data_IF_215641349495
#
_entry.id   IF_215641349495
#
_cell.length_a   1.000
_cell.length_b   1.000
_cell.length_c   1.000
_cell.angle_alpha   90.00
_cell.angle_beta   90.00
_cell.angle_gamma   90.00
#
_symmetry.space_group_name_H-M   'P 1'
#
loop_
_entity.id
_entity.type
_entity.pdbx_description
1 polymer ?
#
# COMPACT_ATOMS: atom_id res chain seq x y z
N UNK A 1 20.13 17.17 -38.38
CA UNK A 1 20.47 17.28 -37.13
C UNK A 1 19.45 16.51 -36.55
N UNK A 2 19.78 15.06 -36.20
CA UNK A 2 19.15 14.62 -35.15
C UNK A 2 19.19 14.91 -33.93
N UNK A 3 18.29 15.31 -33.13
CA UNK A 3 18.57 15.85 -31.14
C UNK A 3 19.34 15.38 -30.72
N UNK A 4 20.67 15.63 -30.20
CA UNK A 4 21.26 14.57 -29.79
C UNK A 4 20.71 15.24 -28.01
N UNK A 5 19.81 14.63 -27.73
CA UNK A 5 19.03 15.01 -25.85
C UNK A 5 20.12 13.30 -25.22
N UNK A 6 20.19 13.71 -23.87
CA UNK A 6 20.31 12.51 -23.35
C UNK A 6 19.67 11.35 -23.09
N UNK A 7 18.96 10.79 -24.57
CA UNK A 7 18.14 9.83 -24.49
C UNK A 7 17.78 8.55 -23.62
N UNK A 8 18.62 8.67 -22.28
CA UNK A 8 19.01 7.63 -21.28
C UNK A 8 18.09 8.29 -20.23
N UNK A 9 18.26 10.00 -20.20
CA UNK A 9 17.20 10.55 -18.97
C UNK A 9 16.18 10.59 -18.96
N UNK A 10 15.01 10.60 -20.25
CA UNK A 10 14.07 10.85 -21.10
C UNK A 10 13.75 9.40 -20.50
N UNK A 11 14.66 8.61 -21.20
CA UNK A 11 13.95 6.73 -21.02
C UNK A 11 13.49 6.54 -19.33
N UNK A 12 14.64 6.75 -18.97
CA UNK A 12 14.19 6.07 -17.80
C UNK A 12 13.11 7.30 -16.72
N UNK A 13 13.04 8.35 -17.41
CA UNK A 13 11.71 9.26 -16.56
C UNK A 13 10.77 8.66 -17.28
N UNK A 14 10.70 7.78 -18.24
CA UNK A 14 9.34 7.83 -18.76
C UNK A 14 9.05 6.46 -18.10
N UNK A 15 10.23 5.78 -17.57
CA UNK A 15 9.98 4.06 -16.57
C UNK A 15 10.36 4.29 -15.29
N UNK A 16 9.60 5.60 -14.58
CA UNK A 16 9.96 5.82 -13.26
C UNK A 16 8.60 4.61 -12.73
N UNK A 17 8.67 3.43 -11.74
CA UNK A 17 7.81 2.47 -11.38
C UNK A 17 7.50 3.60 -10.22
N UNK A 18 5.67 4.28 -10.56
CA UNK A 18 4.92 4.46 -9.28
C UNK A 18 4.24 3.66 -8.65
N UNK A 19 4.65 3.08 -7.14
CA UNK A 19 3.88 1.94 -6.79
C UNK A 19 2.62 2.61 -5.41
N UNK A 20 1.70 2.17 -5.37
CA UNK A 20 0.53 2.75 -4.99
C UNK A 20 0.08 1.71 -3.81
N UNK A 21 -0.07 1.95 -2.62
CA UNK A 21 -0.28 0.79 -1.24
C UNK A 21 -1.52 1.92 -1.05
N UNK A 22 -2.58 0.46 -0.53
CA UNK A 22 -3.83 0.87 -0.12
C UNK A 22 -4.68 0.28 1.22
N UNK A 23 -5.12 1.25 1.68
CA UNK A 23 -5.69 0.42 3.00
C UNK A 23 -6.86 0.87 2.89
N UNK A 24 -8.08 0.48 3.41
CA UNK A 24 -9.90 0.54 3.08
C UNK A 24 -10.07 0.39 4.85
N UNK A 25 -11.04 1.17 5.19
CA UNK A 25 -11.51 0.73 6.74
C UNK A 25 -12.80 0.61 5.83
N UNK A 26 -12.78 -0.55 6.79
CA UNK A 26 -14.44 -1.09 6.54
C UNK A 26 -15.55 -0.61 7.65
N UNK A 27 -15.22 -0.10 8.80
CA UNK A 27 -15.99 0.50 9.67
C UNK A 27 -16.54 1.70 9.18
N UNK A 28 -15.35 2.54 8.72
CA UNK A 28 -15.78 4.32 8.73
C UNK A 28 -15.87 4.14 7.24
N UNK A 29 -15.72 2.87 6.13
CA UNK A 29 -15.30 3.30 4.45
C UNK A 29 -14.37 4.67 4.14
N UNK A 30 -13.71 4.43 4.87
CA UNK A 30 -12.37 5.56 4.04
C UNK A 30 -11.30 4.45 4.21
N UNK A 31 -10.93 5.37 2.52
CA UNK A 31 -9.87 4.68 1.73
C UNK A 31 -8.28 5.24 2.33
N UNK A 32 -7.30 4.51 2.01
CA UNK A 32 -5.92 5.51 2.26
C UNK A 32 -4.96 5.07 1.28
N UNK A 33 -4.22 5.95 0.23
CA UNK A 33 -3.27 5.68 -0.68
C UNK A 33 -2.22 6.04 -0.31
N UNK A 34 -1.51 5.57 -0.06
CA UNK A 34 0.07 5.45 -0.38
C UNK A 34 1.20 5.21 -1.33
N UNK A 35 1.16 6.57 -1.92
CA UNK A 35 2.02 6.82 -3.07
C UNK A 35 4.00 6.37 -3.13
N UNK A 36 4.60 6.36 -3.47
CA UNK A 36 5.96 6.11 -3.20
C UNK A 36 6.27 5.87 -4.86
N UNK A 37 7.62 6.11 -5.11
CA UNK A 37 8.40 6.14 -6.24
C UNK A 37 9.71 5.08 -6.02
N UNK A 38 10.36 4.83 -6.70
CA UNK A 38 11.44 4.00 -7.32
C UNK A 38 12.71 4.87 -6.35
N UNK A 39 12.52 6.01 -6.63
CA UNK A 39 13.49 7.26 -6.10
C UNK A 39 13.75 7.81 -4.80
N UNK A 40 11.98 7.12 -3.92
CA UNK A 40 12.14 7.45 -2.70
C UNK A 40 12.45 6.49 -1.82
N UNK A 41 11.76 5.27 -2.59
CA UNK A 41 11.93 4.24 -1.90
C UNK A 41 11.73 2.90 -2.37
N UNK A 42 12.87 1.31 -1.77
CA UNK A 42 12.95 0.21 -2.60
C UNK A 42 11.51 -0.60 -2.35
N UNK A 43 11.48 -1.86 -3.56
CA UNK A 43 10.77 -2.81 -3.16
C UNK A 43 10.93 -3.70 -2.28
N UNK A 44 11.06 -3.27 -1.13
CA UNK A 44 11.73 -4.74 0.12
C UNK A 44 10.59 -4.57 0.92
N UNK A 45 10.05 -5.92 1.49
CA UNK A 45 9.52 -6.66 2.41
C UNK A 45 9.82 -5.47 3.92
N UNK A 46 10.63 -4.35 3.90
CA UNK A 46 11.04 -3.73 4.59
C UNK A 46 10.44 -2.19 4.71
N UNK A 47 10.04 -1.73 3.72
CA UNK A 47 9.10 -0.37 3.31
C UNK A 47 7.90 -0.93 3.35
N UNK A 48 7.41 -2.13 3.32
CA UNK A 48 5.83 -2.37 3.14
C UNK A 48 5.90 -2.37 4.80
N UNK A 49 6.85 -3.37 5.43
CA UNK A 49 6.44 -3.23 7.07
C UNK A 49 6.41 -1.94 7.33
N UNK A 50 7.38 -0.75 7.41
CA UNK A 50 7.39 0.72 7.56
C UNK A 50 5.85 0.75 7.25
N UNK A 51 5.40 1.11 6.08
CA UNK A 51 4.22 1.32 6.02
C UNK A 51 2.94 0.80 6.94
N UNK A 52 2.93 -0.43 7.07
CA UNK A 52 2.17 -0.62 8.00
C UNK A 52 2.45 -0.23 9.63
N UNK A 53 3.23 -0.23 9.98
CA UNK A 53 3.68 0.15 11.57
C UNK A 53 2.98 1.50 10.91
N UNK A 54 3.67 2.50 10.70
CA UNK A 54 3.34 4.08 10.39
C UNK A 54 1.60 4.27 10.45
N UNK A 55 1.13 3.41 9.35
CA UNK A 55 -0.29 3.34 8.99
C UNK A 55 -0.83 3.26 10.57
N UNK A 56 -0.64 2.08 10.90
CA UNK A 56 -1.93 1.60 11.78
C UNK A 56 -1.29 1.93 13.65
N UNK A 57 -0.04 2.37 13.54
CA UNK A 57 0.61 3.37 15.04
C UNK A 57 -0.24 5.21 14.47
N UNK A 58 -0.48 5.75 13.58
CA UNK A 58 -1.42 6.82 13.37
C UNK A 58 -2.95 6.44 13.84
N UNK A 59 -3.45 5.36 13.38
CA UNK A 59 -4.61 4.49 13.49
C UNK A 59 -5.02 4.58 15.05
N UNK A 60 -4.35 4.07 15.54
CA UNK A 60 -4.13 3.33 16.88
C UNK A 60 -4.23 4.82 17.73
N UNK A 61 -3.53 5.30 17.80
CA UNK A 61 -3.09 6.93 18.38
C UNK A 61 -4.22 8.12 18.01
N UNK A 62 -5.11 8.21 16.84
CA UNK A 62 -6.29 8.11 16.75
C UNK A 62 -7.48 7.79 17.42
N UNK A 63 -7.16 6.57 18.15
CA UNK A 63 -8.52 5.85 18.64
C UNK A 63 -7.87 5.07 19.59
N UNK A 64 -7.36 5.52 20.75
CA UNK A 64 -7.07 4.59 21.92
C UNK A 64 -8.04 4.29 22.67
N UNK A 65 -9.49 4.25 22.06
CA UNK A 65 -10.80 3.01 22.44
C UNK A 65 -10.65 1.65 22.03
N UNK A 66 -10.26 1.59 21.33
CA UNK A 66 -10.34 0.42 20.11
C UNK A 66 -9.56 -0.77 20.73
N UNK A 67 -10.15 -1.91 21.38
CA UNK A 67 -9.74 -2.84 22.12
C UNK A 67 -9.08 -4.01 21.11
N UNK A 68 -9.28 -3.97 19.87
CA UNK A 68 -8.86 -5.04 19.21
C UNK A 68 -9.02 -4.79 17.23
N UNK A 69 -7.24 -4.53 16.64
CA UNK A 69 -7.83 -4.55 15.53
C UNK A 69 -7.36 -5.85 14.99
N UNK A 70 -8.35 -5.80 13.58
CA UNK A 70 -8.35 -6.73 12.59
C UNK A 70 -7.81 -6.49 11.31
N UNK A 71 -6.86 -7.08 10.97
CA UNK A 71 -6.51 -6.09 9.58
C UNK A 71 -6.37 -7.60 8.24
N UNK A 72 -7.45 -7.19 7.39
CA UNK A 72 -7.43 -7.96 6.44
C UNK A 72 -6.76 -7.77 5.41
N UNK A 73 -5.58 -8.83 4.72
CA UNK A 73 -5.09 -8.64 3.31
C UNK A 73 -4.59 -9.93 2.71
N UNK A 74 -4.38 -9.52 1.74
CA UNK A 74 -4.44 -10.93 0.59
C UNK A 74 -2.99 -11.59 0.88
N UNK A 75 -2.71 -12.79 0.15
CA UNK A 75 -2.30 -13.57 0.28
C UNK A 75 -0.22 -13.29 -0.11
N UNK A 76 -0.27 -12.38 -0.64
CA UNK A 76 0.75 -11.81 -1.19
C UNK A 76 1.85 -11.84 -0.94
N UNK A 77 2.72 -13.05 -0.76
CA UNK A 77 4.39 -13.02 0.04
C UNK A 77 4.84 -11.96 0.01
N UNK A 78 5.48 -11.13 -0.55
CA UNK A 78 6.53 -9.80 -0.50
C UNK A 78 5.65 -8.68 0.52
N UNK A 79 4.44 -8.45 0.06
CA UNK A 79 4.13 -7.29 0.82
C UNK A 79 3.08 -7.25 2.06
N UNK A 80 2.54 -8.80 1.97
CA UNK A 80 1.47 -8.71 3.20
C UNK A 80 1.68 -9.95 4.19
N UNK A 81 2.22 -11.69 3.45
CA UNK A 81 2.47 -12.59 3.86
C UNK A 81 3.62 -12.57 4.23
N UNK A 82 4.47 -12.00 5.04
CA UNK A 82 6.48 -12.04 4.78
C UNK A 82 6.56 -12.26 6.26
N UNK A 83 7.82 -12.49 6.72
CA UNK A 83 8.18 -12.30 8.48
C UNK A 83 8.58 -11.12 8.95
N UNK A 84 9.07 -10.09 7.63
CA UNK A 84 9.35 -8.99 8.31
C UNK A 84 7.77 -8.17 8.71
N UNK A 85 6.51 -8.42 7.69
CA UNK A 85 5.73 -7.85 8.02
C UNK A 85 4.89 -7.90 9.44
N UNK A 86 5.16 -9.42 9.78
CA UNK A 86 4.65 -10.06 11.28
C UNK A 86 5.70 -9.51 12.27
N UNK A 87 6.70 -9.46 12.27
CA UNK A 87 7.62 -9.00 12.75
C UNK A 87 7.22 -7.22 13.33
N UNK A 88 6.95 -6.46 12.57
CA UNK A 88 6.98 -4.98 12.72
C UNK A 88 5.11 -5.03 12.93
N UNK A 89 4.39 -5.63 12.48
CA UNK A 89 2.88 -5.82 13.40
C UNK A 89 3.18 -6.45 14.96
N UNK A 90 4.01 -7.87 14.94
CA UNK A 90 4.56 -7.57 16.45
C UNK A 90 4.84 -6.40 17.00
N UNK A 91 5.87 -5.57 16.81
CA UNK A 91 6.41 -4.65 17.41
C UNK A 91 5.26 -3.28 17.87
N UNK A 92 4.66 -3.48 16.96
CA UNK A 92 3.03 -2.14 17.60
C UNK A 92 2.88 -2.83 18.31
N UNK A 93 2.34 -4.31 18.72
CA UNK A 93 1.42 -4.47 19.50
C UNK A 93 2.12 -4.58 21.13
N UNK A 94 3.41 -4.71 20.82
CA UNK A 94 4.10 -3.86 21.93
C UNK A 94 3.89 -3.00 22.57
N UNK A 95 4.44 -2.44 21.08
CA UNK A 95 4.24 -0.35 21.82
C UNK A 95 2.99 0.22 22.63
N UNK A 96 1.87 -0.60 21.23
CA UNK A 96 0.09 -0.34 21.60
C UNK A 96 -0.56 -0.75 22.60
N UNK A 97 0.21 -1.56 23.40
CA UNK A 97 -0.72 -3.47 24.24
C UNK A 97 -2.18 -3.30 23.30
N UNK A 98 -2.22 -3.25 22.06
CA UNK A 98 -3.84 -3.99 21.43
C UNK A 98 -3.52 -5.14 20.55
N UNK A 99 -4.14 -5.84 21.01
CA UNK A 99 -4.03 -7.00 19.94
C UNK A 99 -4.32 -6.80 19.18
N UNK A 100 -3.75 -7.49 17.74
CA UNK A 100 -3.77 -7.35 16.18
C UNK A 100 -4.05 -8.69 15.81
N UNK A 101 -4.94 -8.77 14.60
CA UNK A 101 -5.42 -9.93 14.45
C UNK A 101 -5.17 -9.91 12.88
N UNK A 102 -3.79 -10.80 12.29
CA UNK A 102 -3.73 -10.76 10.95
C UNK A 102 -4.83 -11.73 10.40
N UNK A 103 -5.78 -11.55 9.53
CA UNK A 103 -6.61 -12.41 8.42
C UNK A 103 -6.36 -12.48 7.20
N UNK A 104 -5.96 -13.61 6.53
CA UNK A 104 -5.82 -13.68 5.06
C UNK A 104 -6.70 -14.37 4.26
N UNK A 105 -7.19 -13.56 3.48
CA UNK A 105 -8.13 -14.30 2.24
C UNK A 105 -8.13 -15.51 2.07
N UNK A 106 -9.20 -16.24 1.46
CA UNK A 106 -9.18 -17.51 1.31
C UNK A 106 -9.15 -17.91 -0.89
N UNK A 107 -8.64 -18.49 -1.18
CA UNK A 107 -8.86 -19.26 -2.51
C UNK A 107 -10.04 -18.86 -2.86
N UNK A 108 -10.47 -17.74 -3.95
CA UNK A 108 -11.35 -17.95 -4.43
C UNK A 108 -12.68 -16.61 -4.09
N UNK A 109 -11.94 -16.02 -2.86
CA UNK A 109 -12.40 -14.73 -2.14
C UNK A 109 -11.15 -13.78 -2.18
N UNK A 110 -10.75 -13.55 -3.21
CA UNK A 110 -9.54 -12.53 -3.76
C UNK A 110 -9.92 -10.81 -3.44
N UNK A 111 -11.36 -10.56 -3.63
CA UNK A 111 -11.70 -9.57 -4.29
C UNK A 111 -12.01 -8.83 -2.71
N UNK A 112 -11.20 -7.52 -2.87
CA UNK A 112 -11.44 -6.41 -1.60
C UNK A 112 -11.73 -5.19 -2.21
N UNK A 113 -11.96 -4.36 -1.38
CA UNK A 113 -12.69 -2.57 -1.53
C UNK A 113 -11.65 -2.26 -1.96
N UNK A 114 -10.59 -2.49 -1.50
CA UNK A 114 -8.74 -2.17 -2.12
C UNK A 114 -9.09 -2.15 -3.58
N UNK A 115 -9.27 -3.44 -4.00
CA UNK A 115 -9.41 -3.60 -5.41
C UNK A 115 -10.17 -2.89 -6.61
N UNK A 116 -11.47 -2.65 -5.57
CA UNK A 116 -12.32 -1.15 -5.93
C UNK A 116 -11.84 0.14 -5.93
N UNK A 117 -10.97 0.46 -5.14
CA UNK A 117 -10.37 1.30 -5.22
C UNK A 117 -9.22 1.68 -5.83
N UNK A 118 -8.38 0.64 -6.48
CA UNK A 118 -7.09 0.59 -7.91
C UNK A 118 -8.17 0.54 -8.70
N UNK A 119 -9.05 -0.14 -8.95
CA UNK A 119 -10.04 -0.16 -10.44
C UNK A 119 -10.77 1.67 -10.58
N UNK A 120 -11.29 2.34 -9.56
CA UNK A 120 -11.77 3.81 -9.70
C UNK A 120 -10.39 4.48 -10.02
N UNK A 121 -9.13 4.43 -9.42
CA UNK A 121 -8.14 4.99 -9.72
C UNK A 121 -7.47 5.18 -11.07
N UNK A 122 -7.76 3.31 -11.91
CA UNK A 122 -6.95 3.24 -13.09
C UNK A 122 -7.84 3.31 -14.26
N UNK A 123 -9.25 3.31 -14.10
CA UNK A 123 -10.02 4.16 -15.13
C UNK A 123 -9.85 5.10 -15.14
N UNK A 124 -9.87 6.14 -14.45
CA UNK A 124 -10.22 7.84 -13.98
C UNK A 124 -8.17 7.91 -14.54
N UNK A 125 -7.03 7.41 -14.62
CA UNK A 125 -6.09 8.18 -14.85
C UNK A 125 -6.03 7.54 -16.31
N UNK A 126 -6.32 6.27 -16.97
CA UNK A 126 -6.57 6.05 -18.40
C UNK A 126 -7.59 6.87 -19.20
N UNK A 127 -8.77 7.81 -18.07
CA UNK A 127 -9.46 8.33 -19.54
C UNK A 127 -8.72 10.06 -19.34
N UNK A 128 -7.66 10.36 -18.23
CA UNK A 128 -7.14 11.63 -18.65
C UNK A 128 -5.75 11.38 -19.17
N UNK A 129 -5.06 10.28 -19.73
CA UNK A 129 -4.13 10.31 -20.78
C UNK A 129 -4.91 10.37 -22.02
N UNK A 130 -6.37 9.55 -22.33
CA UNK A 130 -7.08 9.93 -23.40
C UNK A 130 -7.66 11.07 -24.09
N UNK A 131 -7.57 12.16 -22.94
CA UNK A 131 -8.45 13.45 -23.16
C UNK A 131 -6.97 14.62 -23.55
N UNK A 132 -5.66 14.40 -23.23
CA UNK A 132 -4.45 15.05 -23.22
C UNK A 132 -3.40 14.48 -24.54
N UNK A 133 -4.26 13.72 -25.79
CA UNK A 133 -3.73 13.07 -26.49
C UNK A 133 -4.78 13.37 -28.09
#
# INVERSE_FOLDING_TARGET
MCPKTKASAMYYRTKLVVHNMTYFNLKTKEGFCYVFDESNADLSSQMFGYLHHNHFSRYLDAKPDDSNAVIWSDGCGYQNKCVTIANSLLQLVVEKKVPIEQKFLTPGNTQMECDAMHSLIERRTKCDILIES
#
